data_IF_712766944499
#
_entry.id   IF_712766944499
#
_cell.length_a   1.000
_cell.length_b   1.000
_cell.length_c   1.000
_cell.angle_alpha   90.00
_cell.angle_beta   90.00
_cell.angle_gamma   90.00
#
_symmetry.space_group_name_H-M   'P 1'
#
loop_
_entity.id
_entity.type
_entity.pdbx_description
1 polymer ?
#
# COMPACT_ATOMS: atom_id res chain seq x y z
N UNK A 1 14.64 19.59 -36.35
CA UNK A 1 14.16 18.53 -37.02
C UNK A 1 13.56 17.61 -36.22
N UNK A 2 14.74 16.78 -35.56
CA UNK A 2 14.93 15.02 -34.76
C UNK A 2 13.60 15.69 -33.62
N UNK A 3 14.23 16.47 -32.66
CA UNK A 3 13.75 15.97 -31.27
C UNK A 3 11.99 16.88 -31.20
N UNK A 4 11.45 17.35 -32.44
CA UNK A 4 10.27 17.17 -32.22
C UNK A 4 9.14 16.08 -33.14
N UNK A 5 10.01 15.62 -34.12
CA UNK A 5 9.24 13.92 -34.19
C UNK A 5 9.43 13.08 -33.10
N UNK A 6 10.23 13.27 -32.22
CA UNK A 6 10.65 12.23 -31.11
C UNK A 6 9.43 12.54 -30.05
N UNK A 7 9.05 13.56 -30.19
CA UNK A 7 7.50 14.47 -28.99
C UNK A 7 6.24 13.76 -29.60
N UNK A 8 6.25 13.73 -31.20
CA UNK A 8 4.81 12.72 -31.35
C UNK A 8 4.39 11.45 -31.41
N UNK A 9 5.39 10.80 -31.21
CA UNK A 9 5.19 9.55 -31.19
C UNK A 9 4.81 8.81 -29.46
N UNK A 10 5.20 9.63 -28.86
CA UNK A 10 4.73 9.26 -27.20
C UNK A 10 3.22 9.27 -26.69
N UNK A 11 2.57 8.23 -26.11
CA UNK A 11 1.41 7.90 -25.46
C UNK A 11 1.41 9.01 -24.32
N UNK A 12 0.07 9.20 -24.34
CA UNK A 12 -0.43 10.76 -23.36
C UNK A 12 -1.34 9.59 -22.97
N UNK A 13 -0.85 9.83 -21.55
CA UNK A 13 -1.43 9.39 -19.94
C UNK A 13 -1.93 10.53 -19.18
N UNK A 14 -3.07 10.45 -18.93
CA UNK A 14 -3.51 11.55 -17.63
C UNK A 14 -4.40 10.50 -16.64
N UNK A 15 -3.67 11.17 -15.35
CA UNK A 15 -3.52 10.54 -13.93
C UNK A 15 -4.70 11.03 -13.45
N UNK A 16 -5.63 10.73 -13.13
CA UNK A 16 -6.55 11.35 -12.36
C UNK A 16 -6.44 11.20 -10.45
N UNK A 17 -5.81 12.39 -10.34
CA UNK A 17 -5.16 12.28 -9.08
C UNK A 17 -5.41 13.39 -8.02
N UNK A 18 -5.76 13.59 -6.82
CA UNK A 18 -5.48 15.00 -6.16
C UNK A 18 -4.61 15.49 -5.56
N UNK A 19 -4.51 16.69 -6.26
CA UNK A 19 -3.09 17.48 -6.03
C UNK A 19 -2.78 17.45 -4.18
N UNK A 20 -3.64 17.42 -3.35
CA UNK A 20 -2.90 16.95 -1.90
C UNK A 20 -3.96 16.85 -1.39
N UNK A 21 -3.51 15.57 -1.45
CA UNK A 21 -3.63 14.42 -0.18
C UNK A 21 -3.27 14.60 1.39
N UNK A 22 -3.53 13.53 2.01
CA UNK A 22 -2.56 13.49 3.95
C UNK A 22 -1.49 12.66 3.12
N UNK A 23 -0.07 13.05 3.39
CA UNK A 23 0.96 12.60 2.80
C UNK A 23 1.07 10.77 4.02
N UNK A 24 -0.10 10.37 4.30
CA UNK A 24 0.46 9.31 5.33
C UNK A 24 -0.69 8.47 4.94
N UNK A 25 -1.54 8.76 3.48
CA UNK A 25 -2.00 7.39 2.96
C UNK A 25 -2.15 6.80 1.53
N UNK A 26 -1.61 5.42 1.98
CA UNK A 26 -1.47 4.16 1.68
C UNK A 26 -1.38 4.39 -0.02
N UNK A 27 -2.53 4.72 -0.33
CA UNK A 27 -3.13 5.29 -1.94
C UNK A 27 -2.46 6.26 -2.24
N UNK A 28 -1.98 7.51 -1.67
CA UNK A 28 -1.44 8.23 -2.29
C UNK A 28 -0.06 8.18 -2.63
N UNK A 29 0.55 7.42 -1.63
CA UNK A 29 2.11 7.32 -1.75
C UNK A 29 2.20 5.90 -2.73
N UNK A 30 1.29 5.09 -2.60
CA UNK A 30 1.01 4.39 -4.54
C UNK A 30 0.76 4.93 -5.42
N UNK A 31 0.00 6.09 -5.47
CA UNK A 31 -0.35 6.89 -6.74
C UNK A 31 0.91 7.73 -7.18
N UNK A 32 1.61 8.02 -6.03
CA UNK A 32 3.06 8.40 -6.29
C UNK A 32 3.71 8.03 -6.76
N UNK A 33 3.68 6.76 -6.32
CA UNK A 33 4.99 5.84 -6.84
C UNK A 33 4.89 5.06 -8.14
N UNK A 34 3.21 5.43 -8.64
CA UNK A 34 3.54 4.98 -10.24
C UNK A 34 3.69 6.17 -11.25
N UNK A 35 3.11 7.44 -10.86
CA UNK A 35 3.63 8.92 -11.07
C UNK A 35 5.03 8.93 -11.68
N UNK A 36 5.92 8.74 -10.76
CA UNK A 36 7.42 8.43 -11.22
C UNK A 36 7.79 7.32 -11.66
N UNK A 37 7.15 5.76 -11.34
CA UNK A 37 7.76 5.10 -12.09
C UNK A 37 6.95 5.34 -13.82
N UNK A 38 6.04 5.48 -13.72
CA UNK A 38 5.79 6.23 -15.60
C UNK A 38 6.70 7.20 -16.14
N UNK A 39 6.96 8.08 -15.28
CA UNK A 39 7.99 9.27 -15.69
C UNK A 39 9.26 8.68 -16.05
N UNK A 40 10.06 8.01 -14.94
CA UNK A 40 11.37 7.67 -14.92
C UNK A 40 11.60 6.40 -15.81
N UNK A 41 10.98 5.56 -15.68
CA UNK A 41 11.33 4.25 -16.66
C UNK A 41 10.18 4.77 -18.10
N UNK A 42 9.31 5.45 -17.80
CA UNK A 42 8.33 5.40 -18.87
C UNK A 42 8.56 6.62 -19.93
N UNK A 43 9.63 7.28 -19.67
CA UNK A 43 10.50 8.67 -19.68
C UNK A 43 10.29 8.72 -21.71
N UNK A 44 10.44 7.90 -22.49
CA UNK A 44 10.64 7.63 -24.23
C UNK A 44 9.73 7.19 -24.37
N UNK A 45 8.35 6.31 -23.58
CA UNK A 45 7.00 5.40 -24.09
C UNK A 45 6.32 7.04 -24.01
N UNK A 46 6.05 7.36 -22.71
CA UNK A 46 4.76 8.04 -22.10
C UNK A 46 5.33 9.68 -21.86
N UNK A 47 3.88 10.49 -22.20
CA UNK A 47 3.96 11.60 -21.62
C UNK A 47 2.82 11.63 -20.69
N UNK A 48 3.30 11.62 -19.16
CA UNK A 48 2.62 11.69 -18.24
C UNK A 48 1.88 12.62 -17.51
N UNK A 49 0.73 13.22 -17.68
CA UNK A 49 -0.01 14.71 -16.98
C UNK A 49 -0.90 14.20 -15.59
N UNK A 50 -1.19 15.08 -14.71
CA UNK A 50 -1.90 15.11 -13.80
C UNK A 50 -2.86 15.80 -13.63
N UNK A 51 -4.34 15.07 -14.09
CA UNK A 51 -5.58 15.94 -14.12
C UNK A 51 -5.47 17.35 -15.13
N UNK A 52 -4.99 17.45 -15.51
CA UNK A 52 -4.82 18.53 -16.94
C UNK A 52 -5.15 17.78 -18.20
N UNK A 53 -5.04 16.81 -18.86
CA UNK A 53 -5.53 16.71 -20.52
C UNK A 53 -6.37 15.60 -20.99
N UNK A 54 -6.70 15.34 -19.85
CA UNK A 54 -7.83 14.09 -20.05
C UNK A 54 -8.32 13.94 -21.10
N UNK A 55 -9.19 14.57 -22.30
CA UNK A 55 -9.54 14.75 -23.53
C UNK A 55 -8.68 14.68 -24.89
N UNK A 56 -7.39 15.09 -24.51
CA UNK A 56 -6.43 14.93 -25.13
C UNK A 56 -5.27 13.36 -25.29
N UNK A 57 -5.37 12.79 -23.83
CA UNK A 57 -4.75 11.80 -23.27
C UNK A 57 -5.32 10.59 -24.31
N UNK A 58 -4.21 9.67 -24.86
CA UNK A 58 -4.80 8.29 -24.89
C UNK A 58 -5.18 7.12 -23.94
N UNK A 59 -4.94 7.24 -22.51
CA UNK A 59 -4.92 6.97 -22.09
C UNK A 59 -5.43 7.80 -20.89
N UNK A 60 -6.58 7.17 -19.89
CA UNK A 60 -6.58 7.87 -18.47
C UNK A 60 -6.54 6.86 -17.59
N UNK A 61 -6.07 7.24 -16.10
CA UNK A 61 -5.90 6.42 -15.52
C UNK A 61 -6.53 7.19 -13.91
N UNK A 62 -7.90 6.66 -13.10
CA UNK A 62 -7.73 6.94 -12.02
C UNK A 62 -7.56 6.34 -11.15
N UNK A 63 -6.77 7.26 -9.98
CA UNK A 63 -6.14 6.47 -8.69
C UNK A 63 -7.14 7.04 -7.61
N UNK A 64 -8.40 7.35 -7.66
CA UNK A 64 -9.23 7.96 -7.03
C UNK A 64 -10.51 8.28 -6.98
N UNK A 65 -11.41 8.04 -6.06
CA UNK A 65 -13.11 7.81 -6.92
C UNK A 65 -14.01 9.08 -6.54
N UNK A 66 -13.22 10.26 -6.78
CA UNK A 66 -13.79 11.55 -6.74
C UNK A 66 -15.17 11.80 -7.92
N UNK A 67 -15.98 12.07 -7.59
CA UNK A 67 -17.86 12.53 -8.57
C UNK A 67 -17.13 13.05 -9.54
N UNK A 68 -15.90 14.37 -9.71
CA UNK A 68 -15.20 15.27 -11.09
C UNK A 68 -14.25 13.80 -11.92
N UNK A 69 -14.19 12.85 -10.75
CA UNK A 69 -13.41 11.75 -12.13
C UNK A 69 -14.10 10.83 -12.70
N UNK A 70 -15.48 10.27 -11.98
CA UNK A 70 -16.57 9.92 -12.24
C UNK A 70 -17.05 10.43 -13.73
N UNK A 71 -16.97 11.90 -13.74
CA UNK A 71 -17.94 12.56 -15.08
C UNK A 71 -16.56 12.34 -16.20
N UNK A 72 -15.69 12.35 -15.92
CA UNK A 72 -14.33 12.24 -16.38
C UNK A 72 -14.68 10.81 -17.52
N UNK A 73 -14.57 9.70 -16.51
CA UNK A 73 -14.23 8.27 -16.97
C UNK A 73 -15.42 7.99 -17.93
N UNK A 74 -16.61 8.40 -17.87
CA UNK A 74 -17.42 8.61 -18.63
C UNK A 74 -17.38 9.13 -20.38
N UNK A 75 -16.77 9.72 -20.10
CA UNK A 75 -16.55 10.49 -21.35
C UNK A 75 -15.38 10.01 -22.01
N UNK A 76 -14.72 9.05 -21.77
CA UNK A 76 -13.05 8.53 -22.31
C UNK A 76 -13.52 7.12 -22.84
N UNK A 77 -12.93 6.68 -24.02
CA UNK A 77 -12.99 4.91 -24.74
C UNK A 77 -11.88 4.16 -23.51
N UNK A 78 -10.68 4.58 -22.96
CA UNK A 78 -9.61 4.04 -22.74
C UNK A 78 -9.63 4.54 -21.40
N UNK A 79 -10.12 4.14 -20.46
CA UNK A 79 -9.64 4.30 -18.86
C UNK A 79 -9.36 3.07 -18.09
N UNK A 80 -8.38 3.06 -17.25
CA UNK A 80 -8.57 2.31 -16.13
C UNK A 80 -9.08 3.43 -14.80
N UNK A 81 -9.39 2.29 -13.92
CA UNK A 81 -9.66 3.07 -12.47
C UNK A 81 -8.91 1.80 -11.78
N UNK A 82 -8.29 2.55 -10.61
CA UNK A 82 -7.17 1.36 -9.60
C UNK A 82 -8.33 1.37 -8.22
N UNK A 83 -8.43 -0.21 -8.12
CA UNK A 83 -9.21 -0.62 -7.44
C UNK A 83 -8.24 -0.58 -6.14
N UNK A 84 -8.42 0.38 -5.06
CA UNK A 84 -8.11 0.50 -4.00
C UNK A 84 -8.98 -0.29 -2.51
N UNK A 85 -10.07 -0.60 -2.96
CA UNK A 85 -10.94 -0.87 -1.92
C UNK A 85 -12.27 -1.74 -2.34
N UNK A 86 -12.52 -2.70 -2.23
CA UNK A 86 -13.99 -3.06 -2.21
C UNK A 86 -15.11 -2.74 -1.54
N UNK A 87 -16.33 -2.81 -1.61
CA UNK A 87 -17.40 -2.38 -0.71
C UNK A 87 -17.03 -2.96 0.38
N UNK A 88 -16.96 -4.37 0.36
CA UNK A 88 -16.85 -5.20 1.65
C UNK A 88 -15.61 -4.63 2.50
N UNK A 89 -14.42 -4.03 2.04
CA UNK A 89 -13.41 -3.69 2.66
C UNK A 89 -13.57 -2.65 3.55
N UNK A 90 -14.48 -1.74 3.30
CA UNK A 90 -15.03 -0.63 4.00
C UNK A 90 -16.03 -0.54 4.95
N UNK A 91 -15.79 -1.58 5.73
CA UNK A 91 -16.35 -1.73 6.97
C UNK A 91 -15.08 -2.38 8.11
N UNK A 92 -15.59 -1.48 8.73
CA UNK A 92 -14.57 -1.58 9.81
C UNK A 92 -13.17 -0.42 10.09
N UNK A 93 -13.56 0.71 9.10
CA UNK A 93 -12.68 1.60 8.51
C UNK A 93 -13.26 3.12 8.55
N UNK A 94 -14.63 3.32 8.21
CA UNK A 94 -15.30 4.37 8.76
C UNK A 94 -16.49 3.81 9.13
N UNK A 95 -16.63 5.12 10.03
CA UNK A 95 -18.02 5.04 10.94
C UNK A 95 -19.03 5.95 9.85
N UNK A 96 -20.21 5.44 9.48
CA UNK A 96 -21.21 6.07 8.85
C UNK A 96 -22.34 4.89 9.35
N UNK A 97 -23.68 6.07 9.25
CA UNK A 97 -24.64 5.52 8.99
C UNK A 97 -24.85 4.35 8.04
N UNK A 98 -25.80 2.94 8.39
CA UNK A 98 -25.95 2.10 7.38
C UNK A 98 -25.94 2.28 5.79
N UNK A 99 -27.21 3.35 6.13
CA UNK A 99 -27.57 4.00 4.56
C UNK A 99 -27.00 4.85 3.94
N UNK A 100 -26.23 5.53 4.40
CA UNK A 100 -25.26 6.37 4.01
C UNK A 100 -24.01 5.69 3.47
N UNK A 101 -23.37 4.35 4.33
CA UNK A 101 -22.36 3.61 3.68
C UNK A 101 -22.76 2.69 2.64
N UNK A 102 -24.34 2.27 2.63
CA UNK A 102 -24.79 1.31 1.16
C UNK A 102 -24.95 2.06 -0.06
N UNK A 103 -25.18 3.62 0.31
CA UNK A 103 -24.90 4.75 -1.12
C UNK A 103 -23.34 4.93 -1.47
N UNK A 104 -23.02 5.09 -0.39
CA UNK A 104 -21.47 5.14 -0.84
C UNK A 104 -20.53 3.46 -1.51
N UNK A 105 -21.40 2.24 -0.96
CA UNK A 105 -20.91 1.39 -1.74
C UNK A 105 -21.70 1.42 -3.31
N UNK A 106 -22.81 1.46 -3.23
CA UNK A 106 -23.45 1.65 -4.79
C UNK A 106 -22.57 2.38 -5.35
N UNK A 107 -22.21 3.67 -4.94
CA UNK A 107 -21.45 4.88 -5.77
C UNK A 107 -19.76 4.20 -6.59
N UNK A 108 -19.34 3.65 -5.37
CA UNK A 108 -17.75 3.15 -5.78
C UNK A 108 -18.00 1.75 -6.89
N UNK A 109 -19.04 1.25 -6.84
CA UNK A 109 -19.38 -0.09 -7.77
C UNK A 109 -19.38 0.62 -9.13
N UNK A 110 -20.58 1.93 -9.13
CA UNK A 110 -20.97 2.50 -10.34
C UNK A 110 -19.88 3.48 -10.77
N UNK A 111 -18.58 3.67 -10.27
CA UNK A 111 -17.35 4.13 -9.97
C UNK A 111 -16.26 3.35 -11.11
N UNK A 112 -16.49 2.37 -10.81
CA UNK A 112 -15.55 1.17 -11.57
C UNK A 112 -16.30 0.79 -12.60
N UNK A 113 -17.51 0.44 -12.93
CA UNK A 113 -18.00 0.19 -14.03
C UNK A 113 -18.17 1.23 -14.96
N UNK A 114 -17.87 2.42 -15.26
CA UNK A 114 -17.56 3.56 -16.22
C UNK A 114 -16.03 3.70 -16.61
N UNK A 115 -15.18 2.73 -15.97
CA UNK A 115 -13.86 3.12 -16.51
C UNK A 115 -14.05 1.45 -17.14
N UNK A 116 -13.31 1.60 -18.30
CA UNK A 116 -13.17 -0.23 -19.53
C UNK A 116 -11.83 -1.06 -18.68
N UNK A 117 -11.50 -0.62 -17.92
CA UNK A 117 -10.38 -1.85 -17.06
C UNK A 117 -10.24 -0.99 -15.90
N UNK A 118 -10.22 -2.29 -15.15
CA UNK A 118 -10.00 -1.98 -13.59
C UNK A 118 -8.45 -2.86 -13.50
N UNK A 119 -7.76 -2.34 -12.44
CA UNK A 119 -6.77 -2.53 -12.04
C UNK A 119 -6.35 -2.51 -10.55
N UNK A 120 -6.38 -3.72 -10.15
CA UNK A 120 -5.76 -4.23 -8.62
C UNK A 120 -4.67 -4.34 -8.26
N UNK A 121 -4.05 -3.62 -7.04
CA UNK A 121 -3.07 -4.55 -6.64
C UNK A 121 -2.23 -5.68 -5.91
N UNK A 122 -3.60 -6.50 -6.39
CA UNK A 122 -3.53 -7.68 -5.38
C UNK A 122 -4.33 -8.82 -6.27
N UNK A 123 -3.39 -9.89 -6.96
CA UNK A 123 -4.18 -10.97 -7.62
C UNK A 123 -5.37 -11.64 -7.02
N UNK A 124 -5.77 -11.72 -5.74
CA UNK A 124 -6.80 -12.07 -4.89
C UNK A 124 -8.21 -11.22 -4.84
N UNK A 125 -8.00 -10.10 -5.45
CA UNK A 125 -9.09 -9.39 -5.74
C UNK A 125 -9.77 -9.28 -7.31
N UNK A 126 -8.96 -9.86 -8.10
CA UNK A 126 -9.25 -10.34 -9.94
C UNK A 126 -10.45 -11.12 -9.55
N UNK A 127 -10.53 -11.98 -8.87
CA UNK A 127 -11.68 -13.11 -8.59
C UNK A 127 -12.62 -12.53 -8.29
N UNK A 128 -12.78 -11.73 -7.17
CA UNK A 128 -13.65 -10.83 -6.33
C UNK A 128 -14.71 -10.14 -7.16
N UNK A 129 -13.85 -9.28 -7.71
CA UNK A 129 -13.87 -8.56 -9.36
C UNK A 129 -14.92 -9.08 -9.95
N UNK A 130 -14.86 -10.13 -10.58
CA UNK A 130 -14.75 -10.95 -11.61
C UNK A 130 -16.44 -11.63 -10.93
N UNK A 131 -16.88 -11.98 -9.40
CA UNK A 131 -17.65 -12.35 -8.91
C UNK A 131 -18.99 -11.18 -8.46
N UNK A 132 -18.41 -10.27 -8.72
CA UNK A 132 -19.12 -8.90 -8.52
C UNK A 132 -19.67 -8.19 -9.70
N UNK A 133 -19.35 -8.97 -11.00
CA UNK A 133 -20.07 -9.18 -12.42
C UNK A 133 -19.37 -8.34 -13.50
N UNK A 134 -18.03 -8.15 -12.98
CA UNK A 134 -17.06 -7.05 -13.92
C UNK A 134 -16.33 -8.50 -15.10
N UNK A 135 -16.58 -8.05 -16.25
CA UNK A 135 -15.78 -8.78 -17.31
C UNK A 135 -13.85 -8.77 -17.08
N UNK A 136 -14.40 -10.56 -16.92
CA UNK A 136 -12.57 -10.72 -16.63
C UNK A 136 -11.66 -10.51 -17.45
N UNK A 137 -11.46 -9.93 -18.93
CA UNK A 137 -10.85 -9.47 -19.94
C UNK A 137 -10.85 -8.33 -19.21
N UNK A 138 -11.60 -7.22 -18.56
CA UNK A 138 -10.87 -5.71 -18.54
C UNK A 138 -10.78 -5.78 -16.91
N UNK A 139 -10.25 -6.80 -16.10
CA UNK A 139 -10.10 -6.74 -14.56
C UNK A 139 -8.75 -7.54 -14.51
N UNK A 140 -7.48 -6.54 -14.74
CA UNK A 140 -6.14 -6.88 -14.52
C UNK A 140 -5.34 -6.65 -13.06
N UNK A 141 -4.21 -7.38 -12.75
CA UNK A 141 -3.60 -6.58 -11.49
C UNK A 141 -2.18 -6.45 -11.46
N UNK A 142 -1.41 -5.55 -11.20
CA UNK A 142 -0.61 -5.20 -11.04
C UNK A 142 -0.35 -4.56 -9.11
N UNK A 143 0.49 -4.91 -9.15
CA UNK A 143 1.63 -5.00 -7.82
C UNK A 143 1.34 -3.68 -7.51
N UNK A 144 1.94 -3.06 -6.22
CA UNK A 144 2.66 -2.03 -5.83
C UNK A 144 4.39 -2.36 -5.76
N UNK A 145 5.00 -1.60 -5.56
CA UNK A 145 6.44 -1.26 -5.38
C UNK A 145 6.91 -0.48 -4.80
N UNK A 146 7.61 -0.34 -4.14
CA UNK A 146 9.26 0.71 -3.22
C UNK A 146 10.06 0.64 -3.78
N UNK A 147 10.41 2.24 -4.09
CA UNK A 147 11.52 2.12 -4.40
C UNK A 147 12.87 1.60 -3.32
N UNK A 148 14.20 1.06 -3.88
CA UNK A 148 15.35 0.78 -3.36
C UNK A 148 16.06 2.20 -3.12
N UNK A 149 15.92 2.97 -3.89
CA UNK A 149 16.51 4.69 -3.68
C UNK A 149 15.61 5.38 -2.55
N UNK A 150 14.61 5.21 -2.20
CA UNK A 150 14.19 5.34 -0.94
C UNK A 150 13.91 4.75 0.46
N UNK A 151 14.22 3.52 0.17
CA UNK A 151 14.20 2.78 1.35
C UNK A 151 15.00 1.46 1.08
N UNK A 152 16.13 1.55 2.19
CA UNK A 152 17.40 0.74 1.82
C UNK A 152 17.65 0.70 3.44
N UNK A 153 18.14 -0.48 3.26
CA UNK A 153 19.19 -0.88 4.97
C UNK A 153 20.21 0.10 5.25
N UNK A 154 19.81 0.74 6.67
CA UNK A 154 21.17 1.85 6.98
C UNK A 154 22.41 0.96 7.76
N UNK A 155 23.50 1.65 7.79
CA UNK A 155 24.55 1.20 8.67
C UNK A 155 23.93 0.80 10.23
N UNK A 156 24.72 0.14 11.29
CA UNK A 156 24.86 0.49 12.38
C UNK A 156 24.49 1.32 13.06
N UNK A 157 26.11 1.85 12.95
CA UNK A 157 26.24 3.56 13.64
C UNK A 157 24.68 4.19 13.16
N UNK A 158 24.31 4.23 11.70
CA UNK A 158 22.84 5.01 11.58
C UNK A 158 21.37 4.58 12.08
N UNK A 159 21.37 3.09 12.27
CA UNK A 159 20.59 3.14 12.94
C UNK A 159 20.11 3.49 14.73
N UNK A 160 21.29 3.19 15.25
CA UNK A 160 21.83 3.81 16.26
C UNK A 160 21.23 5.04 16.89
N UNK A 161 21.94 6.21 15.43
CA UNK A 161 21.50 7.09 15.64
C UNK A 161 19.68 7.63 15.45
N UNK A 162 19.29 7.04 14.93
CA UNK A 162 17.38 6.80 14.55
C UNK A 162 16.89 6.55 15.57
N UNK A 163 17.74 5.35 16.26
CA UNK A 163 16.92 4.61 17.77
C UNK A 163 16.60 6.16 18.76
N UNK A 164 18.26 6.99 18.81
CA UNK A 164 18.31 7.85 19.93
C UNK A 164 17.60 8.99 19.44
N UNK A 165 17.47 9.65 18.33
CA UNK A 165 16.27 10.49 17.44
C UNK A 165 14.89 10.45 17.79
N UNK A 166 14.57 9.35 17.83
CA UNK A 166 13.25 8.40 18.12
C UNK A 166 12.87 7.85 19.71
N UNK A 167 14.06 8.14 20.47
CA UNK A 167 14.02 7.95 22.42
C UNK A 167 13.78 6.25 21.58
N UNK A 168 14.39 5.40 21.26
CA UNK A 168 13.70 3.98 21.14
C UNK A 168 15.31 3.62 21.95
N UNK A 169 15.20 2.22 22.63
CA UNK A 169 16.01 1.85 23.46
C UNK A 169 17.28 1.20 22.35
N UNK A 170 18.46 1.39 22.69
CA UNK A 170 19.54 1.17 21.99
C UNK A 170 20.02 -0.50 21.92
N UNK A 171 19.80 -1.54 22.86
CA UNK A 171 19.81 -2.55 22.94
C UNK A 171 18.47 -3.28 23.23
N UNK A 172 17.56 -2.78 22.94
CA UNK A 172 16.17 -3.64 22.69
C UNK A 172 15.99 -3.99 21.52
N UNK A 173 14.81 -5.53 21.42
CA UNK A 173 14.78 -6.03 20.37
C UNK A 173 13.05 -5.08 20.09
N UNK A 174 13.04 -4.09 18.97
CA UNK A 174 12.05 -3.41 18.41
C UNK A 174 10.69 -3.69 17.64
N UNK A 175 9.57 -3.96 17.93
CA UNK A 175 8.50 -4.68 17.40
C UNK A 175 8.00 -3.24 16.55
N UNK A 176 8.34 -3.15 15.35
CA UNK A 176 7.44 -1.53 14.89
C UNK A 176 5.95 -1.91 13.83
N UNK A 177 4.71 -1.41 14.31
CA UNK A 177 3.62 -1.27 13.90
C UNK A 177 3.27 -0.22 12.98
N UNK A 178 2.89 -0.01 11.67
CA UNK A 178 3.04 1.25 10.69
C UNK A 178 1.38 1.18 9.93
N UNK A 179 0.86 1.83 10.48
CA UNK A 179 -0.29 2.46 9.67
C UNK A 179 -1.44 3.13 10.33
N UNK A 180 -2.88 3.47 9.69
CA UNK A 180 -3.52 4.62 9.87
C UNK A 180 -4.17 3.52 11.70
N UNK A 181 -4.31 4.73 12.93
CA UNK A 181 -4.90 4.45 14.00
C UNK A 181 -6.30 3.86 13.66
N UNK A 182 -6.70 2.71 13.44
CA UNK A 182 -7.67 2.27 13.27
C UNK A 182 -8.02 0.49 13.49
N UNK A 183 -9.68 0.39 14.07
CA UNK A 183 -10.37 -0.88 14.54
C UNK A 183 -9.25 -1.87 13.88
N UNK A 184 -9.36 -2.00 12.18
CA UNK A 184 -8.66 -2.61 11.32
C UNK A 184 -7.68 -3.06 10.66
N UNK A 185 -6.53 -2.34 11.40
CA UNK A 185 -5.53 -2.16 11.56
C UNK A 185 -4.96 -3.33 12.44
N UNK A 186 -5.73 -3.44 13.82
CA UNK A 186 -5.23 -4.54 14.73
C UNK A 186 -4.74 -3.47 15.90
N UNK A 187 -4.52 -2.70 15.68
CA UNK A 187 -4.11 -1.83 17.36
C UNK A 187 -3.54 -2.22 18.32
N UNK A 188 -5.55 -3.17 18.66
CA UNK A 188 -5.92 -3.85 19.67
C UNK A 188 -4.95 -4.66 20.40
N UNK A 189 -4.45 -5.32 18.81
CA UNK A 189 -3.60 -6.60 19.03
C UNK A 189 -2.13 -6.51 19.51
N UNK A 190 -1.91 -5.33 18.82
CA UNK A 190 -0.34 -5.34 18.88
C UNK A 190 -0.30 -4.95 20.40
N UNK A 191 -1.56 -3.49 20.97
CA UNK A 191 -0.78 -3.22 22.75
C UNK A 191 -1.17 -4.54 23.30
N UNK A 192 -2.21 -5.48 22.90
CA UNK A 192 -2.12 -6.64 23.69
C UNK A 192 -0.82 -8.00 23.87
N UNK A 193 -0.05 -7.67 22.22
CA UNK A 193 1.12 -8.86 22.22
C UNK A 193 2.13 -7.70 22.59
N UNK A 194 2.31 -6.57 22.59
CA UNK A 194 2.85 -5.82 23.28
C UNK A 194 2.91 -5.71 25.26
N UNK A 195 2.04 -5.96 26.08
CA UNK A 195 1.73 -5.93 27.40
C UNK A 195 2.38 -7.63 27.13
N UNK A 196 1.87 -8.78 26.71
CA UNK A 196 2.79 -10.10 27.12
C UNK A 196 4.18 -10.23 26.29
N UNK A 197 5.19 -9.34 26.49
CA UNK A 197 5.69 -8.96 25.95
C UNK A 197 6.93 -7.80 26.51
N UNK A 198 7.08 -8.06 27.92
CA UNK A 198 7.55 -6.43 28.35
C UNK A 198 8.59 -6.30 28.24
N UNK A 199 9.96 -7.38 27.62
CA UNK A 199 11.44 -6.96 27.53
C UNK A 199 11.24 -6.74 26.61
N UNK A 200 10.31 -6.33 25.55
CA UNK A 200 10.55 -6.13 23.90
C UNK A 200 9.91 -4.26 23.60
N UNK A 201 10.29 -3.60 23.15
CA UNK A 201 10.10 -2.16 22.69
C UNK A 201 8.92 -2.32 21.46
N UNK A 202 7.59 -1.96 21.65
CA UNK A 202 6.86 -2.08 20.72
C UNK A 202 6.82 -0.61 20.34
N UNK A 203 6.70 -0.11 18.59
CA UNK A 203 6.78 1.35 18.19
C UNK A 203 5.60 1.27 17.49
N UNK A 204 4.48 2.10 17.69
CA UNK A 204 3.59 2.70 16.47
C UNK A 204 3.55 3.79 15.85
N UNK A 205 3.96 3.53 14.49
CA UNK A 205 3.77 4.34 13.17
C UNK A 205 2.87 5.18 12.32
N UNK A 206 1.95 6.33 12.99
CA UNK A 206 0.48 6.54 12.39
C UNK A 206 -0.13 6.94 13.20
N UNK A 207 -1.08 7.61 12.62
CA UNK A 207 -1.96 8.39 13.23
C UNK A 207 -3.59 8.09 12.71
N UNK A 208 -4.64 8.58 13.59
CA UNK A 208 -5.81 9.19 12.85
C UNK A 208 -6.58 9.94 11.89
N UNK A 209 -6.00 9.25 10.61
CA UNK A 209 -5.99 10.05 9.79
C UNK A 209 -7.10 10.88 9.10
N UNK A 210 -8.36 10.35 9.67
CA UNK A 210 -9.93 9.87 9.54
C UNK A 210 -10.48 10.66 10.68
N UNK A 211 -9.65 11.59 11.60
CA UNK A 211 -9.67 12.00 12.66
C UNK A 211 -10.99 11.41 13.87
N UNK A 212 -11.84 11.90 14.11
CA UNK A 212 -13.56 11.98 15.15
C UNK A 212 -14.33 10.82 14.16
N UNK A 213 -13.99 10.14 13.00
CA UNK A 213 -15.37 9.79 12.19
C UNK A 213 -14.38 8.45 11.79
N UNK A 214 -12.90 7.57 12.11
CA UNK A 214 -12.32 6.79 12.27
C UNK A 214 -13.41 5.84 13.15
N UNK A 215 -13.09 4.40 12.77
CA UNK A 215 -13.71 3.45 13.04
C UNK A 215 -12.99 2.93 14.85
N UNK A 216 -13.73 3.38 15.78
CA UNK A 216 -12.97 2.53 17.03
C UNK A 216 -12.26 4.03 17.69
N UNK A 217 -12.12 4.93 17.20
CA UNK A 217 -11.86 6.51 17.69
C UNK A 217 -11.56 6.64 18.88
N UNK A 218 -12.78 6.71 19.80
CA UNK A 218 -12.94 7.07 21.18
C UNK A 218 -12.47 5.93 22.16
N UNK A 219 -12.41 4.55 21.92
CA UNK A 219 -11.71 3.24 22.59
C UNK A 219 -10.13 3.21 22.09
N UNK A 220 -9.69 3.70 20.59
CA UNK A 220 -8.66 3.83 20.48
C UNK A 220 -7.64 4.60 21.20
N UNK A 221 -8.19 6.07 21.13
CA UNK A 221 -8.01 6.89 22.09
C UNK A 221 -7.43 7.20 23.68
N UNK A 222 -8.45 6.28 23.91
CA UNK A 222 -7.98 5.84 25.40
C UNK A 222 -7.15 5.10 25.40
N UNK A 223 -6.81 4.19 24.69
CA UNK A 223 -5.52 2.81 24.86
C UNK A 223 -3.93 3.52 24.51
N UNK A 224 -4.14 4.82 23.41
CA UNK A 224 -3.37 5.24 23.03
C UNK A 224 -2.83 5.98 24.32
N UNK A 225 -3.65 7.29 24.80
CA UNK A 225 -2.79 8.15 25.53
C UNK A 225 -2.42 7.38 27.07
N UNK A 226 -2.52 6.14 26.92
CA UNK A 226 -1.91 5.29 28.34
C UNK A 226 -2.21 3.83 27.86
N UNK A 227 -0.89 3.84 26.95
CA UNK A 227 -0.36 2.51 26.82
C UNK A 227 0.50 2.24 27.33
N UNK A 228 0.55 0.69 27.43
CA UNK A 228 1.72 -0.21 27.79
C UNK A 228 3.28 0.53 28.44
N UNK A 229 4.12 0.52 29.04
CA UNK A 229 5.31 0.92 29.72
C UNK A 229 6.15 0.54 28.04
N UNK A 230 6.19 -0.55 27.64
CA UNK A 230 7.23 -0.64 26.77
C UNK A 230 6.70 -0.44 25.27
N UNK A 231 5.27 0.27 25.29
CA UNK A 231 5.19 0.93 23.59
C UNK A 231 5.15 2.12 23.48
N UNK A 232 5.56 2.82 22.43
CA UNK A 232 5.83 4.02 22.06
C UNK A 232 4.95 4.43 20.59
N UNK A 233 4.01 5.10 20.69
CA UNK A 233 3.41 5.96 19.42
C UNK A 233 4.37 7.23 19.08
N UNK A 234 4.37 6.98 18.43
CA UNK A 234 5.24 8.00 17.11
C UNK A 234 4.82 8.79 16.47
N UNK A 235 3.37 8.93 16.29
CA UNK A 235 1.85 9.45 15.60
C UNK A 235 2.80 9.51 14.00
N UNK A 236 2.34 10.71 13.15
CA UNK A 236 2.57 10.77 11.97
C UNK A 236 4.47 11.05 11.44
N UNK A 237 4.50 10.44 10.84
CA UNK A 237 6.03 10.72 10.61
C UNK A 237 5.94 11.03 9.10
N UNK A 238 7.45 12.59 8.72
CA UNK A 238 7.39 12.45 7.34
C UNK A 238 7.96 11.63 6.62
N UNK A 239 7.61 11.75 5.04
CA UNK A 239 7.93 10.29 4.13
C UNK A 239 9.25 10.43 3.86
N UNK A 240 9.97 11.48 4.41
CA UNK A 240 11.52 11.42 4.03
C UNK A 240 11.92 11.04 5.51
N UNK A 241 11.54 10.83 6.56
CA UNK A 241 11.77 10.02 7.38
C UNK A 241 11.92 8.61 7.95
N UNK A 242 10.79 7.91 7.02
CA UNK A 242 10.42 6.94 7.24
C UNK A 242 11.42 5.57 6.58
N UNK A 243 12.33 5.87 6.13
CA UNK A 243 13.30 5.24 6.23
C UNK A 243 14.33 4.69 7.35
N UNK A 244 14.61 6.15 7.77
CA UNK A 244 15.00 5.63 9.59
C UNK A 244 14.45 5.07 10.34
N UNK A 245 13.05 5.29 10.63
CA UNK A 245 11.69 4.88 11.43
C UNK A 245 12.11 3.32 11.13
N UNK A 246 11.73 2.41 10.03
CA UNK A 246 11.68 1.43 9.67
C UNK A 246 13.19 0.58 9.92
N UNK A 247 14.10 1.08 9.67
CA UNK A 247 15.59 0.45 10.20
C UNK A 247 15.92 0.74 12.16
N UNK A 248 14.54 1.61 12.52
CA UNK A 248 14.92 1.28 13.94
C UNK A 248 14.52 -0.05 14.34
N UNK A 249 13.72 -0.50 13.49
CA UNK A 249 12.76 -2.20 14.03
C UNK A 249 13.78 -2.87 13.92
N UNK A 250 13.68 -4.60 14.68
CA UNK A 250 14.21 -5.58 13.90
C UNK A 250 13.12 -6.72 13.46
N UNK A 251 11.56 -6.04 13.28
CA UNK A 251 10.60 -6.57 12.77
C UNK A 251 9.28 -5.99 12.55
N UNK A 252 8.86 -5.37 11.30
CA UNK A 252 7.59 -5.17 11.03
C UNK A 252 6.56 -6.05 11.62
N UNK A 253 5.60 -5.77 12.45
CA UNK A 253 4.40 -6.47 13.02
C UNK A 253 3.36 -5.74 12.74
N UNK A 254 2.21 -6.43 11.75
CA UNK A 254 1.23 -6.17 11.14
C UNK A 254 -0.03 -7.12 11.82
N UNK A 255 -1.03 -6.68 12.51
CA UNK A 255 -2.22 -7.83 13.14
C UNK A 255 -3.07 -7.32 11.93
N UNK A 256 -3.15 -6.58 11.28
CA UNK A 256 -4.07 -6.28 9.92
C UNK A 256 -5.49 -7.20 10.10
N UNK A 257 -6.79 -6.77 9.68
CA UNK A 257 -7.70 -8.06 9.50
C UNK A 257 -7.83 -7.41 8.71
N UNK A 258 -7.86 -6.55 7.48
CA UNK A 258 -8.11 -6.45 6.04
C UNK A 258 -7.05 -5.63 5.52
N UNK A 259 -6.69 -6.24 4.09
CA UNK A 259 -5.47 -5.63 3.40
C UNK A 259 -5.96 -5.85 2.20
N UNK A 260 -5.22 -4.90 0.83
CA UNK A 260 -5.19 -5.48 -0.47
C UNK A 260 -3.78 -5.77 -0.58
N UNK A 261 -2.84 -4.72 -0.92
CA UNK A 261 -1.57 -5.23 -0.88
C UNK A 261 -0.46 -3.88 -0.15
N UNK A 262 -0.52 -3.66 0.94
CA UNK A 262 0.25 -2.44 2.06
C UNK A 262 1.57 -1.97 1.51
N UNK A 263 1.54 -1.06 1.19
CA UNK A 263 3.27 -0.30 1.00
C UNK A 263 4.07 -0.57 2.23
N UNK A 264 3.60 -0.54 3.54
CA UNK A 264 4.36 -0.70 4.38
C UNK A 264 5.04 -2.21 4.36
N UNK A 265 4.26 -3.37 3.82
CA UNK A 265 5.16 -4.76 4.05
C UNK A 265 6.65 -4.36 2.61
N UNK A 266 5.92 -3.91 2.10
CA UNK A 266 7.36 -3.51 0.39
C UNK A 266 8.32 -2.21 1.35
N UNK A 267 8.02 -1.50 2.38
CA UNK A 267 8.58 -0.53 2.39
C UNK A 267 9.57 -1.32 3.76
N UNK A 268 9.32 -2.14 4.45
CA UNK A 268 10.40 -2.97 5.49
C UNK A 268 10.73 -3.82 4.79
N UNK A 269 10.58 -4.42 3.43
CA UNK A 269 11.25 -5.85 2.73
C UNK A 269 12.22 -5.22 2.80
N UNK A 270 12.39 -3.58 1.74
CA UNK A 270 13.21 -3.03 1.68
C UNK A 270 14.27 -2.59 2.00
N UNK A 271 13.88 -2.72 3.67
CA UNK A 271 15.04 -2.27 4.61
C UNK A 271 15.65 -3.71 4.76
N UNK A 272 15.18 -4.88 5.01
CA UNK A 272 15.58 -6.41 5.14
C UNK A 272 15.52 -6.35 6.32
N UNK A 273 14.09 -6.03 7.34
CA UNK A 273 13.54 -6.48 8.27
C UNK A 273 13.00 -7.48 8.28
N UNK A 274 12.53 -8.82 9.15
CA UNK A 274 11.67 -9.16 9.06
C UNK A 274 9.59 -8.88 9.35
N UNK A 275 9.27 -9.48 8.92
CA UNK A 275 7.52 -9.01 8.49
C UNK A 275 6.59 -10.29 9.16
N UNK A 276 6.24 -10.00 10.40
CA UNK A 276 5.06 -10.62 10.68
C UNK A 276 3.88 -10.20 9.79
N UNK A 277 2.62 -11.11 9.98
CA UNK A 277 1.10 -10.42 9.56
C UNK A 277 0.38 -11.43 9.81
N UNK A 278 -1.18 -11.12 10.20
CA UNK A 278 -2.06 -12.04 10.60
C UNK A 278 -2.30 -12.60 9.02
N UNK A 279 -2.35 -14.04 9.62
CA UNK A 279 -2.58 -15.08 8.55
C UNK A 279 -3.98 -14.88 7.74
N UNK A 280 -3.98 -14.05 6.32
CA UNK A 280 -5.02 -13.81 5.82
C UNK A 280 -5.11 -14.53 4.43
N UNK A 281 -6.01 -14.89 3.69
CA UNK A 281 -6.10 -15.83 2.82
C UNK A 281 -5.36 -14.89 1.00
N UNK A 282 -5.82 -13.42 1.70
CA UNK A 282 -5.24 -12.24 0.44
C UNK A 282 -3.91 -12.22 0.41
N UNK A 283 -3.12 -12.49 1.31
CA UNK A 283 -1.92 -12.76 1.25
C UNK A 283 -0.84 -13.53 0.70
N UNK A 284 -2.05 -14.87 0.08
CA UNK A 284 -1.12 -15.92 -0.28
C UNK A 284 -0.89 -15.40 -1.52
N UNK A 285 -1.53 -15.04 -2.63
CA UNK A 285 -0.78 -14.62 -4.04
C UNK A 285 0.30 -13.07 -3.78
N UNK A 286 0.54 -12.85 -2.96
CA UNK A 286 1.45 -12.11 -3.20
C UNK A 286 2.51 -12.04 -1.93
N UNK A 287 2.56 -12.64 -1.18
CA UNK A 287 3.47 -12.67 0.19
C UNK A 287 4.28 -13.72 0.14
N UNK A 288 3.28 -15.18 -0.74
CA UNK A 288 4.12 -16.21 -0.93
C UNK A 288 4.50 -17.12 0.63
N UNK A 289 5.53 -17.50 1.08
CA UNK A 289 6.36 -18.01 2.09
C UNK A 289 6.97 -16.66 2.89
N UNK A 290 6.82 -15.72 2.06
CA UNK A 290 8.39 -14.70 2.60
C UNK A 290 7.76 -14.08 3.77
N UNK A 291 7.04 -14.23 4.52
CA UNK A 291 6.92 -13.25 5.71
C UNK A 291 6.24 -14.50 6.89
N UNK A 292 6.21 -14.43 8.18
CA UNK A 292 5.59 -14.86 9.27
C UNK A 292 4.49 -14.85 9.55
N UNK A 293 3.86 -15.75 9.70
CA UNK A 293 2.14 -15.48 10.10
C UNK A 293 1.63 -16.08 11.30
N UNK A 294 0.98 -15.21 11.60
CA UNK A 294 -0.15 -15.97 12.89
C UNK A 294 -1.17 -15.91 12.82
N UNK A 295 -2.47 -16.06 13.80
CA UNK A 295 -3.84 -15.76 13.56
C UNK A 295 -3.83 -15.23 14.69
N UNK A 296 -3.99 -15.24 15.94
CA UNK A 296 -3.77 -14.64 17.22
C UNK A 296 -2.61 -14.38 17.81
N UNK A 297 -3.10 -13.53 18.83
CA UNK A 297 -1.91 -12.58 19.58
C UNK A 297 -0.91 -13.87 20.98
N UNK A 298 -1.50 -15.27 20.84
CA UNK A 298 -0.36 -15.94 21.80
C UNK A 298 0.83 -16.60 20.84
N UNK A 299 -0.06 -16.81 18.98
CA UNK A 299 1.11 -17.41 18.17
C UNK A 299 1.71 -15.66 17.67
N UNK A 300 1.49 -14.68 17.51
CA UNK A 300 2.17 -13.71 17.52
C UNK A 300 3.40 -13.37 18.66
N UNK A 301 3.02 -13.68 19.46
CA UNK A 301 3.91 -13.50 20.87
C UNK A 301 4.79 -14.77 21.13
N UNK A 302 4.17 -16.12 20.43
CA UNK A 302 5.40 -17.32 20.32
C UNK A 302 6.70 -16.63 19.20
N UNK A 303 6.02 -16.32 17.98
CA UNK A 303 6.64 -15.76 17.13
C UNK A 303 7.55 -15.00 17.72
N UNK A 304 7.41 -14.09 18.37
CA UNK A 304 8.03 -13.02 18.41
C UNK A 304 9.17 -13.54 19.11
N UNK A 305 9.19 -14.20 20.53
CA UNK A 305 9.99 -14.43 21.56
C UNK A 305 10.72 -15.61 20.31
N UNK A 306 10.41 -16.44 19.92
CA UNK A 306 11.41 -17.17 19.26
C UNK A 306 12.50 -16.75 18.20
N UNK A 307 12.09 -15.37 17.62
CA UNK A 307 13.01 -14.84 16.61
C UNK A 307 14.19 -13.91 17.78
N UNK A 308 13.77 -13.45 19.11
CA UNK A 308 14.69 -12.72 20.23
C UNK A 308 15.60 -13.89 19.98
N UNK A 309 14.95 -15.39 20.62
CA UNK A 309 16.36 -16.92 20.99
C UNK A 309 16.78 -17.03 19.90
N UNK A 310 16.33 -17.11 19.25
CA UNK A 310 16.90 -17.62 17.98
C UNK A 310 17.58 -16.83 16.78
N UNK A 311 18.70 -16.62 16.56
CA UNK A 311 19.12 -16.17 15.75
C UNK A 311 19.02 -16.20 14.17
N UNK A 312 19.42 -17.59 13.86
CA UNK A 312 19.10 -18.42 12.76
C UNK A 312 17.97 -18.28 12.04
N UNK A 313 16.68 -18.23 12.95
CA UNK A 313 15.41 -17.87 12.25
C UNK A 313 15.23 -16.73 11.76
N UNK A 314 15.97 -15.79 13.28
CA UNK A 314 15.89 -14.19 12.43
C UNK A 314 16.53 -13.86 11.33
N UNK A 315 17.90 -14.44 11.08
CA UNK A 315 18.57 -14.45 9.44
C UNK A 315 17.39 -15.30 8.25
N UNK A 316 17.53 -16.18 8.65
CA UNK A 316 15.92 -16.87 7.42
C UNK A 316 15.17 -15.69 7.20
N UNK A 317 13.99 -15.44 8.07
CA UNK A 317 13.31 -14.53 8.27
C UNK A 317 13.82 -13.04 7.37
N UNK A 318 15.01 -12.50 7.82
CA UNK A 318 15.35 -11.40 6.86
C UNK A 318 15.66 -12.03 5.47
N UNK A 319 16.43 -13.20 4.90
CA UNK A 319 17.02 -13.51 3.90
C UNK A 319 14.95 -13.64 2.90
N UNK A 320 14.37 -14.28 3.91
CA UNK A 320 12.88 -14.14 3.31
C UNK A 320 12.27 -12.91 2.56
N UNK A 321 12.17 -11.98 3.59
CA UNK A 321 12.05 -10.13 3.42
C UNK A 321 12.82 -9.64 2.50
N UNK A 322 14.13 -10.12 2.39
CA UNK A 322 14.56 -9.44 1.00
C UNK A 322 14.46 -10.20 -0.39
N UNK A 323 13.80 -11.39 -0.47
CA UNK A 323 13.43 -11.83 -1.59
C UNK A 323 11.94 -11.45 -2.10
N UNK A 324 11.19 -10.76 -1.07
CA UNK A 324 10.10 -10.48 -1.05
C UNK A 324 10.49 -8.62 -2.04
N UNK A 325 11.20 -8.17 -1.50
CA UNK A 325 11.93 -6.83 -2.13
C UNK A 325 12.18 -7.31 -3.36
N UNK A 326 12.88 -8.13 -3.82
CA UNK A 326 12.98 -8.69 -5.14
C UNK A 326 12.40 -8.98 -6.04
N UNK A 327 11.32 -9.29 -5.50
CA UNK A 327 9.63 -9.60 -6.73
C UNK A 327 9.03 -8.61 -7.13
N UNK A 328 9.20 -7.38 -6.31
CA UNK A 328 8.15 -6.38 -6.20
C UNK A 328 9.56 -4.65 -6.88
N UNK A 329 10.16 -5.27 -7.37
CA UNK A 329 11.31 -4.21 -8.13
C UNK A 329 10.36 -3.02 -9.20
N UNK A 330 11.09 -1.97 -8.95
CA UNK A 330 10.85 -1.32 -10.00
C UNK A 330 10.57 -1.34 -11.24
N UNK A 331 11.22 -2.10 -11.90
CA UNK A 331 11.68 -2.58 -13.23
C UNK A 331 10.89 -3.56 -13.50
N UNK A 332 10.75 -4.52 -12.59
CA UNK A 332 9.46 -5.83 -12.37
C UNK A 332 8.18 -5.42 -12.76
N UNK A 333 7.68 -4.00 -11.90
CA UNK A 333 6.43 -3.46 -12.20
C UNK A 333 6.19 -2.42 -13.15
N UNK A 334 7.26 -2.07 -13.90
CA UNK A 334 7.14 -0.83 -14.87
C UNK A 334 7.23 -1.87 -15.69
N UNK A 335 7.55 -3.26 -16.09
CA UNK A 335 7.35 -4.67 -17.26
C UNK A 335 5.71 -4.74 -17.55
N UNK A 336 5.48 -4.82 -16.27
CA UNK A 336 3.82 -5.02 -15.85
C UNK A 336 2.76 -3.90 -16.44
N UNK A 337 3.00 -2.88 -16.26
CA UNK A 337 2.68 -1.89 -16.70
C UNK A 337 2.57 -1.47 -17.91
N UNK A 338 3.90 -1.32 -18.57
CA UNK A 338 4.20 -1.14 -20.13
C UNK A 338 3.42 -2.26 -21.13
N UNK A 339 3.23 -3.41 -20.70
CA UNK A 339 3.18 -4.67 -21.40
C UNK A 339 0.79 -4.27 -21.44
N UNK A 340 0.31 -4.34 -20.23
CA UNK A 340 -0.68 -3.50 -20.14
C UNK A 340 -1.18 -2.49 -20.76
N UNK A 341 -0.50 -1.15 -20.23
CA UNK A 341 -0.45 0.12 -21.43
C UNK A 341 -0.94 -0.32 -23.00
N UNK A 342 0.32 -0.74 -23.73
CA UNK A 342 0.37 -1.33 -24.48
C UNK A 342 -0.55 -2.33 -25.43
N UNK A 343 -0.79 -2.97 -24.36
CA UNK A 343 -2.48 -3.89 -24.91
C UNK A 343 -3.83 -3.05 -25.09
N UNK A 344 -3.77 -2.42 -24.19
CA UNK A 344 -4.84 -1.00 -24.32
C UNK A 344 -4.94 -0.38 -24.83
N UNK A 345 -3.89 0.33 -25.64
CA UNK A 345 -3.26 0.78 -26.98
C UNK A 345 -3.87 0.63 -28.13
N UNK A 346 -3.10 -0.69 -28.20
CA UNK A 346 -3.28 -1.36 -29.44
C UNK A 346 -4.58 -2.25 -30.01
N UNK A 347 -5.49 -2.98 -28.97
CA UNK A 347 -6.56 -3.05 -29.10
C UNK A 347 -7.96 -2.28 -29.41
N UNK A 348 -7.44 -0.53 -29.55
CA UNK A 348 -8.20 0.28 -29.87
C UNK A 348 -7.83 0.78 -31.26
N UNK A 349 -6.53 0.08 -32.40
CA UNK A 349 -6.00 0.35 -33.24
C UNK A 349 -6.93 -0.74 -34.09
N UNK A 350 -7.11 -1.97 -33.86
CA UNK A 350 -8.10 -2.71 -34.38
C UNK A 350 -9.32 -2.28 -34.80
N UNK A 351 -10.28 -1.84 -33.78
CA UNK A 351 -11.23 -1.65 -33.30
C UNK A 351 -11.80 -0.25 -34.74
N UNK A 352 -10.87 0.20 -35.08
CA UNK A 352 -10.57 1.50 -36.01
C UNK A 352 -10.68 1.18 -37.38
N UNK A 353 -10.16 0.01 -37.56
CA UNK A 353 -9.85 -0.46 -39.32
C UNK A 353 -11.16 -1.26 -39.48
N UNK A 354 -12.38 -1.73 -38.77
CA UNK A 354 -13.74 -1.82 -39.37
C UNK A 354 -14.65 -1.24 -39.31
#
# INVERSE_FOLDING_TARGET
MSLVNEMENKTNIDILAKKKEVESQGVHTATQSLITLLNDQGKDKYNVSICKNYKKSNLVIATAIYPKFYIKLKKKKKTIAMVHFLPDTLDGSIKLPKFALNIFKRYVMSFYRKAHDLVTVNPYYVQKLIDLGFDKYHVHSVPNFVSNKKFYPLSVPEKLNSRKKYGIPENSFVVMGCGQTQTRKGVRDFLAVAEDNPDMTFVWVGGFTFGKITEGYKSLKKMISNPPPNVKFLGIIPNEEMNSIYNCADILFMPSYDELFPMTILEASNVNIPILVRDLPLYNPVLFDKVLRGNNNLEFSSILKELVKNPIKRAEAIIKSTELAEMYTADKVYSQWDELINKLIDDGKEKKRD
#
